data_IF_462395435172
#
_entry.id   IF_462395435172
#
_cell.length_a   1.000
_cell.length_b   1.000
_cell.length_c   1.000
_cell.angle_alpha   90.00
_cell.angle_beta   90.00
_cell.angle_gamma   90.00
#
_symmetry.space_group_name_H-M   'P 1'
#
loop_
_entity.id
_entity.type
_entity.pdbx_description
1 polymer ?
#
# COMPACT_ATOMS: atom_id res chain seq x y z
N UNK A 1 -1.12 -1.79 0.09
CA UNK A 1 -1.49 -2.60 -1.42
C UNK A 1 0.00 -3.18 -2.11
N UNK A 2 -0.13 -3.72 -2.61
CA UNK A 2 1.14 -4.23 -3.10
C UNK A 2 2.20 -3.44 -4.18
N UNK A 3 2.91 -3.22 -4.09
CA UNK A 3 3.41 -2.32 -5.56
C UNK A 3 3.27 -0.46 -4.90
N UNK A 4 3.19 -0.27 -3.72
CA UNK A 4 3.13 0.97 -3.29
C UNK A 4 4.09 0.83 -1.90
N UNK A 5 4.63 2.15 -1.00
CA UNK A 5 5.55 1.33 -0.18
C UNK A 5 4.32 1.83 0.75
N UNK A 6 5.55 1.29 2.00
CA UNK A 6 4.31 0.95 3.36
C UNK A 6 3.86 2.35 3.90
N UNK A 7 2.80 2.15 4.17
CA UNK A 7 2.05 3.70 4.87
C UNK A 7 1.79 4.86 4.32
N UNK A 8 2.03 4.52 3.05
CA UNK A 8 2.43 5.74 2.10
C UNK A 8 0.79 6.39 1.20
N UNK A 9 0.00 5.27 1.57
CA UNK A 9 -1.25 5.24 0.98
C UNK A 9 -2.12 6.48 1.81
N UNK A 10 -2.69 7.91 1.59
CA UNK A 10 -3.51 8.38 2.54
C UNK A 10 -3.79 9.95 2.15
N UNK A 11 -4.40 10.74 3.09
CA UNK A 11 -3.59 12.29 3.29
C UNK A 11 -2.68 13.02 3.51
N UNK A 12 -2.04 13.50 2.62
CA UNK A 12 -0.80 13.66 3.00
C UNK A 12 -0.38 15.26 3.60
N UNK A 13 0.55 15.81 4.71
CA UNK A 13 0.83 16.87 5.28
C UNK A 13 1.86 17.99 4.08
N UNK A 14 2.12 18.68 4.90
CA UNK A 14 2.62 19.83 4.54
C UNK A 14 3.97 19.59 3.83
N UNK A 15 4.83 18.71 4.50
CA UNK A 15 6.43 18.02 3.62
C UNK A 15 5.83 17.32 2.14
N UNK A 16 5.10 16.69 1.89
CA UNK A 16 4.82 15.61 1.25
C UNK A 16 4.39 14.27 1.68
N UNK A 17 4.79 14.01 3.25
CA UNK A 17 4.41 12.52 3.54
C UNK A 17 2.73 12.14 3.84
N UNK A 18 2.66 10.96 3.93
CA UNK A 18 1.63 10.59 4.04
C UNK A 18 0.84 10.63 5.86
N UNK A 19 0.34 11.47 6.23
CA UNK A 19 -0.25 11.27 7.69
C UNK A 19 -1.00 10.47 7.83
N UNK A 20 -1.76 9.55 7.46
CA UNK A 20 -2.42 8.54 7.60
C UNK A 20 -4.11 8.66 7.19
N UNK A 21 -4.49 8.22 8.17
CA UNK A 21 -6.15 8.85 7.30
C UNK A 21 -7.06 7.98 9.12
N UNK A 22 -8.33 8.46 9.15
CA UNK A 22 -8.97 7.80 10.75
C UNK A 22 -10.35 6.57 9.53
N UNK A 23 -10.31 6.09 8.60
CA UNK A 23 -10.88 5.15 7.84
C UNK A 23 -10.09 4.75 6.49
N UNK A 24 -10.41 3.06 6.92
CA UNK A 24 -9.76 2.70 5.57
C UNK A 24 -10.71 1.95 5.06
N UNK A 25 -10.42 1.33 3.87
CA UNK A 25 -11.07 0.01 2.87
C UNK A 25 -9.81 -0.65 2.44
N UNK A 26 -9.35 -1.99 2.34
CA UNK A 26 -8.48 -2.77 1.84
C UNK A 26 -9.47 -3.88 1.50
N UNK A 27 -9.09 -4.52 0.09
CA UNK A 27 -9.25 -5.42 -0.59
C UNK A 27 -8.56 -6.43 -0.96
N UNK A 28 -8.07 -8.04 -1.22
CA UNK A 28 -7.23 -7.94 -2.06
C UNK A 28 -8.02 -9.54 -2.53
N UNK A 29 -7.26 -9.96 -4.01
CA UNK A 29 -7.81 -11.45 -3.94
C UNK A 29 -6.58 -12.05 -4.55
N UNK A 30 -6.16 -13.21 -4.54
CA UNK A 30 -5.06 -13.97 -4.75
C UNK A 30 -5.70 -15.15 -5.22
N UNK A 31 -5.13 -15.76 -6.39
CA UNK A 31 -4.68 -16.78 -6.68
C UNK A 31 -3.68 -18.09 -6.68
N UNK A 32 -3.44 -18.68 -6.08
CA UNK A 32 -2.38 -19.72 -6.23
C UNK A 32 -2.35 -20.76 -6.89
N UNK A 33 -1.28 -21.31 -7.21
CA UNK A 33 -1.45 -22.29 -8.42
C UNK A 33 0.36 -22.89 -7.71
N UNK A 34 0.25 -24.26 -8.10
CA UNK A 34 1.40 -24.99 -7.79
C UNK A 34 2.30 -24.87 -9.03
N UNK A 35 3.58 -25.08 -9.14
CA UNK A 35 4.35 -25.04 -10.06
C UNK A 35 4.76 -26.37 -10.40
N UNK A 36 4.39 -26.70 -12.03
CA UNK A 36 4.68 -27.63 -12.79
C UNK A 36 6.44 -27.80 -12.21
N UNK A 37 6.57 -29.46 -11.57
CA UNK A 37 7.92 -30.20 -11.32
C UNK A 37 8.48 -29.91 -9.84
N UNK A 38 7.95 -28.49 -9.40
CA UNK A 38 8.43 -28.16 -7.85
C UNK A 38 7.80 -28.86 -7.21
N UNK A 39 8.45 -28.78 -5.42
CA UNK A 39 8.26 -29.56 -3.98
C UNK A 39 6.71 -28.24 -3.77
N UNK A 40 5.79 -29.22 -3.02
CA UNK A 40 4.72 -28.82 -2.40
C UNK A 40 4.85 -26.98 -1.25
N UNK A 41 6.44 -27.04 -1.07
CA UNK A 41 6.81 -25.85 0.04
C UNK A 41 6.70 -24.49 -1.40
N UNK A 42 6.93 -24.58 -2.69
CA UNK A 42 7.01 -23.48 -3.72
C UNK A 42 5.62 -23.19 -4.14
N UNK A 43 4.88 -22.34 -4.30
CA UNK A 43 3.98 -21.77 -4.84
C UNK A 43 4.07 -20.55 -5.38
N UNK A 44 3.47 -20.59 -7.06
CA UNK A 44 3.55 -19.73 -7.27
C UNK A 44 1.61 -18.76 -6.94
N UNK A 45 1.72 -17.66 -7.14
CA UNK A 45 0.56 -16.85 -7.33
C UNK A 45 0.60 -15.30 -7.77
N UNK A 46 -0.92 -15.75 -8.06
CA UNK A 46 -1.43 -14.25 -9.13
C UNK A 46 -2.25 -13.18 -8.16
N UNK A 47 -1.84 -11.73 -7.91
CA UNK A 47 -3.26 -11.11 -6.87
C UNK A 47 -3.39 -9.83 -7.93
N UNK A 48 -4.44 -9.45 -7.46
CA UNK A 48 -5.19 -8.06 -7.39
C UNK A 48 -5.32 -7.26 -6.29
N UNK A 49 -5.00 -6.26 -5.98
CA UNK A 49 -5.00 -5.33 -4.52
C UNK A 49 -5.73 -4.42 -4.84
N UNK A 50 -6.64 -3.77 -3.57
CA UNK A 50 -6.79 -2.53 -3.77
C UNK A 50 -6.99 -1.37 -1.98
N UNK A 51 -6.57 -0.77 -2.39
CA UNK A 51 -6.79 0.11 -0.70
C UNK A 51 -7.06 1.70 -0.97
N UNK A 52 -7.71 2.41 0.41
CA UNK A 52 -7.93 3.63 0.34
C UNK A 52 -8.06 3.96 1.81
N UNK A 53 -7.42 4.77 2.10
CA UNK A 53 -7.46 5.43 3.25
C UNK A 53 -7.78 6.96 3.21
N UNK A 54 -8.74 7.61 4.17
CA UNK A 54 -9.00 8.72 4.12
C UNK A 54 -10.05 8.91 5.00
N UNK A 55 -10.13 10.61 5.42
CA UNK A 55 -10.67 10.55 7.18
C UNK A 55 -10.79 12.35 6.85
N UNK A 56 -9.64 12.53 7.47
CA UNK A 56 -9.42 14.49 7.72
C UNK A 56 -8.41 14.83 7.80
N UNK A 57 -8.43 15.50 6.27
CA UNK A 57 -7.43 16.44 5.86
C UNK A 57 -7.07 17.73 6.55
N UNK A 58 -5.47 17.94 7.38
CA UNK A 58 -5.40 19.23 7.85
C UNK A 58 -4.86 19.74 6.58
N UNK A 59 -5.55 20.91 6.97
CA UNK A 59 -5.02 22.41 6.54
C UNK A 59 -4.17 22.84 7.13
N UNK A 60 -2.90 23.83 6.17
CA UNK A 60 -1.74 24.16 7.47
C UNK A 60 -1.63 26.02 7.12
N UNK A 61 -1.33 26.48 7.82
CA UNK A 61 -1.12 28.07 7.36
C UNK A 61 0.14 28.43 7.82
N UNK A 62 0.83 29.05 6.95
CA UNK A 62 2.33 29.47 7.43
C UNK A 62 1.82 30.35 8.84
N UNK A 63 3.04 30.46 9.25
CA UNK A 63 2.93 31.88 10.26
C UNK A 63 4.05 32.46 10.31
N UNK A 64 4.03 33.72 11.11
CA UNK A 64 5.16 34.93 10.68
C UNK A 64 6.63 34.34 10.71
N UNK A 65 6.89 33.50 11.59
CA UNK A 65 8.13 33.24 12.02
C UNK A 65 8.78 31.63 10.95
N UNK A 66 7.74 31.18 9.91
CA UNK A 66 8.37 30.13 8.94
C UNK A 66 7.25 29.10 9.29
N UNK A 67 7.22 28.83 10.49
CA UNK A 67 6.57 27.20 10.70
C UNK A 67 5.36 27.34 10.09
N UNK A 68 4.73 26.75 10.23
CA UNK A 68 3.58 25.83 10.22
C UNK A 68 2.72 25.31 11.03
N UNK A 69 1.35 25.71 11.76
CA UNK A 69 0.20 25.46 12.18
C UNK A 69 -0.80 24.68 11.41
N UNK A 70 -1.67 23.81 11.93
CA UNK A 70 -2.78 23.11 11.44
C UNK A 70 -3.75 24.64 11.60
N UNK A 71 -4.49 25.26 10.87
CA UNK A 71 -5.44 25.81 10.45
C UNK A 71 -6.65 24.89 10.72
N UNK A 72 -7.14 24.33 10.39
CA UNK A 72 -8.18 23.47 10.20
C UNK A 72 -8.44 22.19 9.68
N UNK A 73 -9.23 21.63 10.29
CA UNK A 73 -9.73 20.06 9.71
C UNK A 73 -10.80 20.07 8.80
N UNK A 74 -10.64 19.29 7.48
CA UNK A 74 -11.67 19.00 6.82
C UNK A 74 -11.78 17.61 6.78
N UNK A 75 -13.45 17.15 7.19
CA UNK A 75 -13.28 16.19 6.31
C UNK A 75 -12.92 15.86 4.72
N UNK A 76 -12.92 14.41 4.65
CA UNK A 76 -12.12 13.81 2.82
C UNK A 76 -13.19 14.06 1.97
N UNK A 77 -13.12 14.87 0.74
CA UNK A 77 -14.33 14.49 0.21
C UNK A 77 -13.61 12.68 -0.65
N UNK A 78 -15.18 12.23 -0.26
CA UNK A 78 -15.17 10.68 -1.12
C UNK A 78 -14.80 10.37 -2.87
N UNK A 79 -14.00 9.99 -3.23
CA UNK A 79 -13.52 10.03 -4.51
C UNK A 79 -13.36 8.90 -4.59
N UNK A 80 -13.18 8.34 -5.75
CA UNK A 80 -13.09 6.54 -6.47
C UNK A 80 -11.98 6.92 -7.03
N UNK A 81 -11.41 8.05 -7.18
CA UNK A 81 -9.68 8.09 -7.82
C UNK A 81 -8.88 8.58 -6.47
N UNK A 82 -9.49 8.08 -5.74
CA UNK A 82 -8.57 8.44 -4.10
C UNK A 82 -7.96 6.86 -3.83
N UNK A 83 -8.66 5.53 -4.41
CA UNK A 83 -8.70 4.86 -4.36
C UNK A 83 -7.34 4.02 -5.25
N UNK A 84 -6.24 3.19 -4.37
CA UNK A 84 -4.98 3.05 -5.16
C UNK A 84 -5.18 1.17 -5.42
N UNK A 85 -4.83 0.95 -6.39
CA UNK A 85 -4.95 -0.92 -6.90
C UNK A 85 -3.53 -1.35 -7.70
N UNK A 86 -3.46 -2.68 -7.75
CA UNK A 86 -2.49 -3.14 -8.46
C UNK A 86 -2.72 -4.37 -8.45
N UNK A 87 -2.20 -4.84 -9.51
CA UNK A 87 -1.41 -6.60 -10.15
C UNK A 87 -0.51 -7.03 -9.64
N UNK A 88 0.05 -8.43 -9.52
CA UNK A 88 0.98 -8.81 -10.03
C UNK A 88 1.39 -10.38 -9.22
N UNK A 89 2.56 -10.91 -9.32
CA UNK A 89 3.03 -11.96 -9.39
C UNK A 89 4.04 -12.36 -8.02
N UNK A 90 3.84 -13.39 -7.74
CA UNK A 90 5.04 -13.87 -6.53
C UNK A 90 5.37 -14.81 -6.24
N UNK A 91 6.05 -15.73 -5.62
CA UNK A 91 6.07 -16.58 -5.10
C UNK A 91 6.45 -16.64 -3.40
N UNK A 92 5.40 -17.73 -3.14
CA UNK A 92 5.19 -17.77 -1.78
C UNK A 92 6.44 -19.64 -1.60
N UNK A 93 7.31 -19.61 -0.44
CA UNK A 93 7.97 -20.78 -0.09
C UNK A 93 7.51 -20.67 1.12
N UNK A 94 7.49 -22.79 1.52
CA UNK A 94 7.76 -22.65 2.72
C UNK A 94 9.28 -23.00 3.03
N UNK A 95 10.04 -22.16 3.45
CA UNK A 95 11.69 -22.47 3.72
C UNK A 95 12.16 -23.29 5.06
N UNK A 96 12.97 -23.44 5.56
CA UNK A 96 13.37 -24.23 7.09
C UNK A 96 13.25 -23.04 7.94
N UNK A 97 13.52 -22.03 7.70
CA UNK A 97 13.63 -20.83 8.91
C UNK A 97 12.16 -20.05 9.01
N UNK A 98 11.27 -20.56 7.81
CA UNK A 98 9.72 -19.81 8.05
C UNK A 98 8.97 -19.59 7.18
N UNK A 99 7.90 -19.50 7.00
CA UNK A 99 7.03 -18.75 5.44
C UNK A 99 7.98 -17.41 4.99
N UNK A 100 7.85 -17.23 3.74
CA UNK A 100 8.59 -16.96 2.77
C UNK A 100 7.70 -15.85 1.92
N UNK A 101 7.42 -14.71 1.79
CA UNK A 101 6.28 -14.36 0.06
C UNK A 101 7.48 -13.33 -0.70
N UNK A 102 7.56 -13.43 -1.81
CA UNK A 102 8.41 -12.32 -2.41
C UNK A 102 7.19 -12.10 -3.73
N UNK A 103 6.76 -10.77 -3.88
CA UNK A 103 6.20 -10.20 -4.55
C UNK A 103 6.74 -9.12 -5.52
N UNK A 104 6.05 -9.23 -6.82
CA UNK A 104 6.09 -7.92 -7.98
C UNK A 104 4.80 -7.59 -8.55
N UNK A 105 5.06 -6.20 -7.46
CA UNK A 105 3.62 -5.33 -8.59
C UNK A 105 3.93 -4.17 -9.14
N UNK A 106 2.59 -4.70 -9.94
CA UNK A 106 2.18 -3.36 -10.94
C UNK A 106 1.10 -2.65 -10.56
N UNK A 107 1.80 -1.32 -9.82
CA UNK A 107 0.56 -0.54 -9.70
C UNK A 107 -0.50 -0.04 -11.24
N UNK A 108 -1.48 0.28 -11.19
CA UNK A 108 -2.52 -0.09 -12.29
C UNK A 108 -2.71 1.86 -12.08
N UNK A 109 -3.02 2.52 -11.19
CA UNK A 109 -3.71 4.09 -11.45
C UNK A 109 -2.50 5.20 -10.11
N UNK A 110 -1.16 4.75 -10.38
CA UNK A 110 -0.83 5.59 -9.84
C UNK A 110 -0.63 7.18 -9.95
N UNK A 111 -0.98 7.79 -9.29
CA UNK A 111 -1.00 9.66 -9.04
C UNK A 111 1.14 9.54 -8.63
N UNK A 112 1.24 11.32 -9.01
CA UNK A 112 2.83 11.80 -8.94
C UNK A 112 3.13 11.76 -7.43
N UNK A 113 2.45 11.72 -6.36
CA UNK A 113 2.80 11.94 -5.31
C UNK A 113 2.64 10.14 -4.83
N UNK A 114 2.00 9.06 -5.48
CA UNK A 114 2.16 7.87 -4.79
C UNK A 114 4.12 7.71 -4.60
N UNK A 115 4.12 7.31 -3.35
CA UNK A 115 5.62 6.24 -3.40
C UNK A 115 5.69 4.78 -3.51
N UNK A 116 6.35 4.33 -5.02
CA UNK A 116 6.02 2.99 -5.12
C UNK A 116 7.32 2.24 -4.46
N UNK A 117 7.02 1.17 -4.28
CA UNK A 117 7.67 -0.25 -3.97
C UNK A 117 7.54 -0.97 -4.58
N UNK A 118 7.93 -1.67 -5.82
CA UNK A 118 7.17 -2.91 -7.07
C UNK A 118 8.19 -4.05 -6.23
N UNK A 119 8.62 -4.46 -5.92
CA UNK A 119 9.17 -5.75 -5.39
C UNK A 119 9.18 -5.43 -3.66
N UNK A 120 8.36 -6.34 -3.15
CA UNK A 120 8.08 -6.71 -1.44
C UNK A 120 8.37 -8.11 -0.96
N UNK A 121 9.04 -8.11 -0.16
CA UNK A 121 9.39 -9.26 0.73
C UNK A 121 8.81 -9.53 1.84
N UNK A 122 8.26 -10.94 2.72
CA UNK A 122 7.71 -10.89 3.86
C UNK A 122 8.35 -12.39 4.46
N UNK A 123 9.09 -11.96 5.60
CA UNK A 123 9.45 -13.39 6.66
C UNK A 123 8.83 -13.43 7.38
N UNK A 124 8.28 -14.88 7.78
CA UNK A 124 7.91 -14.70 8.83
C UNK A 124 6.13 -14.40 9.05
N UNK A 125 5.61 -14.93 10.17
CA UNK A 125 4.24 -14.32 10.09
C UNK A 125 3.81 -12.89 10.83
N UNK A 126 3.89 -11.99 10.30
CA UNK A 126 4.21 -10.86 10.25
C UNK A 126 2.55 -10.00 10.13
N UNK A 127 1.71 -9.77 10.78
CA UNK A 127 0.30 -9.74 11.07
C UNK A 127 0.09 -8.12 10.97
#
# INVERSE_FOLDING_TARGET
VRGYDTSSLGPRDTDGDASGGNRKLNFSLELLTPIPGADRTLRMFTFLDGGWVWGRKAFYKQLADGSYAVDRYKKDKLDLGDLRYSVGFGLAWISPMGPLKLSFAFPLNKKDSDELQRFQFQIGTGF
#
